data_IF_934374215998
#
_entry.id   IF_934374215998
#
_cell.length_a   1.000
_cell.length_b   1.000
_cell.length_c   1.000
_cell.angle_alpha   90.00
_cell.angle_beta   90.00
_cell.angle_gamma   90.00
#
_symmetry.space_group_name_H-M   'P 1'
#
loop_
_entity.id
_entity.type
_entity.pdbx_description
1 polymer ?
#
# COMPACT_ATOMS: atom_id res chain seq x y z
N UNK A 1 -9.30 33.97 9.23
CA UNK A 1 -9.52 33.08 8.48
C UNK A 1 -11.31 32.70 8.26
N UNK A 2 -11.88 32.89 7.15
CA UNK A 2 -13.36 32.53 7.52
C UNK A 2 -13.65 31.65 7.76
N UNK A 3 -14.74 31.66 8.86
CA UNK A 3 -15.34 30.30 9.62
C UNK A 3 -16.25 29.33 8.33
N UNK A 4 -16.35 29.77 7.62
CA UNK A 4 -16.40 29.11 5.84
C UNK A 4 -15.54 28.27 5.22
N UNK A 5 -14.20 28.17 5.69
CA UNK A 5 -13.28 27.24 5.22
C UNK A 5 -13.17 26.07 6.04
N UNK A 6 -12.97 26.79 7.42
CA UNK A 6 -13.37 25.63 8.73
C UNK A 6 -13.92 24.50 8.74
N UNK A 7 -15.72 25.08 8.30
CA UNK A 7 -16.72 23.76 7.65
C UNK A 7 -16.28 23.17 6.92
N UNK A 8 -15.71 23.72 5.45
CA UNK A 8 -15.24 23.14 4.31
C UNK A 8 -14.32 21.91 4.81
N UNK A 9 -13.38 22.35 5.54
CA UNK A 9 -12.35 21.45 6.29
C UNK A 9 -12.67 19.96 6.98
N UNK A 10 -13.61 20.58 7.70
CA UNK A 10 -14.26 19.90 8.07
C UNK A 10 -15.62 18.60 8.04
N UNK A 11 -15.99 19.13 6.86
CA UNK A 11 -16.94 18.03 6.13
C UNK A 11 -16.05 17.24 5.14
N UNK A 12 -14.92 17.77 4.51
CA UNK A 12 -14.13 16.81 3.71
C UNK A 12 -13.34 16.22 4.63
N UNK A 13 -12.98 15.96 5.67
CA UNK A 13 -12.45 15.37 6.67
C UNK A 13 -13.16 13.92 7.01
N UNK A 14 -14.66 14.50 7.38
CA UNK A 14 -15.69 13.64 7.61
C UNK A 14 -16.10 12.40 6.81
N UNK A 15 -16.19 13.32 5.49
CA UNK A 15 -16.28 12.64 4.17
C UNK A 15 -15.09 11.34 3.99
N UNK A 16 -13.62 11.69 4.23
CA UNK A 16 -13.03 11.17 3.94
C UNK A 16 -12.52 9.72 5.46
N UNK A 17 -13.03 10.24 6.53
CA UNK A 17 -13.46 9.40 8.27
C UNK A 17 -14.61 7.85 7.14
N UNK A 18 -15.64 8.81 6.64
CA UNK A 18 -16.34 7.79 5.95
C UNK A 18 -16.14 6.50 5.02
N UNK A 19 -15.28 7.29 4.43
CA UNK A 19 -14.87 6.50 2.87
C UNK A 19 -13.76 5.25 3.69
N UNK A 20 -13.00 5.87 5.08
CA UNK A 20 -12.12 5.17 5.26
C UNK A 20 -12.69 4.08 6.07
N UNK A 21 -14.11 4.50 6.74
CA UNK A 21 -14.70 3.20 8.19
C UNK A 21 -15.07 2.25 6.83
N UNK A 22 -15.63 2.41 5.28
CA UNK A 22 -16.40 1.67 4.81
C UNK A 22 -15.49 0.23 4.13
N UNK A 23 -14.32 0.79 4.19
CA UNK A 23 -13.24 -0.17 2.84
C UNK A 23 -12.98 -0.89 4.00
N UNK A 24 -13.69 -1.34 5.11
CA UNK A 24 -12.92 -2.39 6.00
C UNK A 24 -14.00 -3.68 6.26
N UNK A 25 -15.26 -3.81 4.94
CA UNK A 25 -15.58 -4.85 4.66
C UNK A 25 -15.74 -5.52 3.23
N UNK A 26 -14.82 -6.14 3.33
CA UNK A 26 -14.97 -7.36 2.64
C UNK A 26 -14.50 -8.44 2.74
N UNK A 27 -14.28 -9.64 3.65
CA UNK A 27 -13.94 -10.68 4.03
C UNK A 27 -14.35 -11.29 5.63
N UNK A 28 -15.60 -11.64 5.18
CA UNK A 28 -16.39 -12.14 6.34
C UNK A 28 -16.58 -13.42 5.64
N UNK A 29 -15.26 -14.67 5.85
CA UNK A 29 -15.32 -15.76 5.30
C UNK A 29 -16.43 -16.39 6.27
N UNK A 30 -17.87 -16.83 6.38
CA UNK A 30 -18.52 -17.79 6.91
C UNK A 30 -18.04 -19.09 6.48
N UNK A 31 -17.67 -19.61 7.25
CA UNK A 31 -17.50 -21.13 7.84
C UNK A 31 -17.89 -21.89 8.80
N UNK A 32 -19.70 -21.75 8.91
CA UNK A 32 -20.25 -22.74 9.95
C UNK A 32 -19.19 -23.73 10.31
N UNK A 33 -18.77 -24.24 10.88
CA UNK A 33 -17.88 -25.15 11.44
C UNK A 33 -18.31 -25.76 13.08
N UNK A 34 -19.19 -26.58 13.23
CA UNK A 34 -19.22 -27.21 14.38
C UNK A 34 -18.10 -27.63 14.72
N UNK A 35 -18.42 -27.88 16.61
CA UNK A 35 -17.16 -28.59 17.35
C UNK A 35 -17.02 -29.79 16.67
N UNK A 36 -15.04 -29.33 17.47
CA UNK A 36 -14.62 -30.77 17.95
C UNK A 36 -13.51 -30.59 17.78
N UNK A 37 -12.21 -31.20 18.80
CA UNK A 37 -10.92 -31.91 18.51
C UNK A 37 -10.27 -31.21 17.97
N UNK A 38 -9.08 -30.61 18.91
CA UNK A 38 -7.59 -29.75 18.76
C UNK A 38 -6.67 -30.44 17.82
N UNK A 39 -6.30 -29.34 17.06
CA UNK A 39 -5.21 -29.77 16.50
C UNK A 39 -4.65 -28.01 16.09
N UNK A 40 -3.34 -27.78 16.98
CA UNK A 40 -3.24 -26.32 16.48
C UNK A 40 -2.07 -26.80 14.80
N UNK A 41 -2.64 -26.44 13.64
CA UNK A 41 -1.69 -26.84 12.92
C UNK A 41 -1.29 -25.03 12.46
N UNK A 42 -0.50 -24.51 13.24
CA UNK A 42 -0.19 -23.40 13.08
C UNK A 42 0.43 -23.52 11.75
N UNK A 43 0.38 -23.25 10.43
CA UNK A 43 0.69 -22.82 9.23
C UNK A 43 0.55 -21.31 9.29
N UNK A 44 1.86 -20.82 9.23
CA UNK A 44 2.30 -19.74 9.67
C UNK A 44 2.68 -19.48 8.13
N UNK A 45 2.14 -19.22 7.29
CA UNK A 45 2.08 -18.86 5.55
C UNK A 45 2.72 -17.69 5.48
N UNK A 46 3.66 -17.81 4.69
CA UNK A 46 4.65 -16.77 4.62
C UNK A 46 3.82 -15.15 4.31
N UNK A 47 4.30 -14.53 5.53
CA UNK A 47 3.47 -13.08 5.67
C UNK A 47 4.69 -12.20 4.52
N UNK A 48 3.77 -11.77 3.62
CA UNK A 48 4.28 -10.35 2.62
C UNK A 48 3.67 -9.76 3.03
N UNK A 49 4.67 -8.88 3.06
CA UNK A 49 4.40 -7.14 2.91
C UNK A 49 3.04 -6.77 1.97
N UNK A 50 2.27 -6.24 2.59
CA UNK A 50 0.92 -5.60 1.73
C UNK A 50 0.94 -4.70 0.69
N UNK A 51 2.64 -3.91 0.78
CA UNK A 51 3.01 -2.93 0.12
C UNK A 51 3.74 -3.66 -1.54
N UNK A 52 3.63 -5.01 -1.48
CA UNK A 52 4.56 -5.63 -1.96
C UNK A 52 3.75 -6.45 -3.03
N UNK A 53 2.29 -6.97 -2.21
CA UNK A 53 0.96 -7.25 -2.86
C UNK A 53 0.89 -7.06 -4.53
N UNK A 54 0.74 -5.65 -4.82
CA UNK A 54 0.48 -5.27 -6.14
C UNK A 54 1.53 -5.73 -7.04
N UNK A 55 2.78 -5.84 -6.33
CA UNK A 55 3.67 -5.99 -7.49
C UNK A 55 4.13 -7.94 -7.98
N UNK A 56 3.66 -8.48 -6.69
CA UNK A 56 3.36 -9.92 -6.61
C UNK A 56 2.99 -10.86 -7.69
N UNK A 57 1.47 -9.34 -7.68
CA UNK A 57 0.14 -9.90 -8.16
C UNK A 57 0.79 -10.06 -9.72
N UNK A 58 1.96 -8.52 -10.07
CA UNK A 58 2.05 -8.57 -12.25
C UNK A 58 3.00 -8.96 -11.93
N UNK A 59 3.72 -10.04 -11.09
CA UNK A 59 4.86 -10.30 -11.96
C UNK A 59 4.47 -12.11 -11.86
N UNK A 60 3.43 -12.44 -10.84
CA UNK A 60 2.71 -13.76 -11.46
C UNK A 60 1.96 -13.39 -12.59
N UNK A 61 0.60 -12.68 -12.96
CA UNK A 61 0.33 -12.25 -14.17
C UNK A 61 1.67 -12.21 -15.27
N UNK A 62 2.81 -12.17 -15.58
CA UNK A 62 3.76 -12.40 -16.45
C UNK A 62 4.45 -13.61 -16.55
N UNK A 63 4.70 -14.09 -15.48
CA UNK A 63 4.61 -15.68 -15.29
C UNK A 63 3.84 -16.83 -15.99
N UNK A 64 2.50 -16.51 -15.30
CA UNK A 64 1.37 -17.05 -16.51
C UNK A 64 1.00 -16.90 -17.91
N UNK A 65 1.29 -15.72 -18.19
CA UNK A 65 0.78 -15.39 -19.50
C UNK A 65 1.41 -16.20 -20.72
N UNK A 66 1.28 -16.72 -21.58
CA UNK A 66 2.02 -17.61 -22.61
C UNK A 66 3.16 -16.22 -23.30
N UNK A 67 4.28 -16.87 -23.46
CA UNK A 67 5.24 -15.98 -23.81
C UNK A 67 4.77 -15.18 -25.68
N UNK A 68 4.85 -13.78 -25.56
CA UNK A 68 5.09 -13.01 -26.81
C UNK A 68 3.27 -12.41 -26.62
N UNK A 69 2.18 -13.27 -26.04
CA UNK A 69 0.95 -12.57 -25.58
C UNK A 69 0.96 -11.07 -25.54
N UNK A 70 0.09 -10.84 -26.12
CA UNK A 70 -0.46 -8.92 -25.94
C UNK A 70 -0.56 -9.08 -24.47
N UNK A 71 -1.03 -9.85 -23.48
CA UNK A 71 -1.32 -10.17 -22.05
C UNK A 71 -0.45 -9.48 -21.14
N UNK A 72 0.52 -10.59 -21.67
CA UNK A 72 1.98 -10.33 -21.17
C UNK A 72 2.82 -8.82 -21.39
N UNK A 73 2.79 -8.21 -22.16
CA UNK A 73 3.52 -7.67 -22.90
C UNK A 73 2.46 -6.26 -22.01
N UNK A 74 1.14 -6.22 -21.75
CA UNK A 74 0.16 -5.36 -20.74
C UNK A 74 0.94 -5.38 -19.70
N UNK A 75 1.09 -6.48 -18.97
CA UNK A 75 1.14 -6.68 -17.44
C UNK A 75 2.81 -6.15 -17.60
N UNK A 76 3.78 -6.19 -18.37
CA UNK A 76 4.76 -6.14 -18.59
C UNK A 76 4.82 -4.90 -18.22
N UNK A 77 4.09 -3.88 -19.19
CA UNK A 77 3.88 -2.72 -19.00
C UNK A 77 3.49 -2.06 -17.87
N UNK A 78 2.71 -2.27 -17.51
CA UNK A 78 1.83 -2.05 -15.90
C UNK A 78 2.99 -1.99 -14.77
N UNK A 79 3.48 -3.31 -15.07
CA UNK A 79 4.68 -3.26 -14.07
C UNK A 79 5.58 -2.15 -14.03
N UNK A 80 6.44 -1.91 -14.80
CA UNK A 80 7.13 -1.06 -15.18
C UNK A 80 6.70 0.45 -14.79
N UNK A 81 5.30 0.80 -15.35
CA UNK A 81 4.74 2.07 -14.61
C UNK A 81 4.52 2.01 -13.31
N UNK A 82 4.04 0.49 -12.21
CA UNK A 82 4.43 1.11 -11.07
C UNK A 82 5.23 1.24 -10.62
N UNK A 83 6.50 0.55 -11.09
CA UNK A 83 7.61 0.76 -10.40
C UNK A 83 8.32 1.96 -10.71
N UNK A 84 7.76 2.89 -11.81
CA UNK A 84 8.45 4.01 -11.83
C UNK A 84 7.41 5.02 -11.34
N UNK A 85 6.61 4.75 -10.85
CA UNK A 85 5.83 5.84 -10.16
C UNK A 85 5.90 5.80 -8.58
N UNK A 86 6.52 4.42 -8.43
CA UNK A 86 7.09 4.17 -6.73
C UNK A 86 8.16 5.29 -6.73
N UNK A 87 9.27 4.87 -7.69
CA UNK A 87 10.45 5.65 -7.74
C UNK A 87 10.10 7.60 -7.29
N UNK A 88 9.29 8.10 -8.08
CA UNK A 88 9.31 9.37 -8.49
C UNK A 88 8.17 9.65 -7.24
N UNK A 89 7.66 9.04 -6.59
CA UNK A 89 7.07 9.00 -5.13
C UNK A 89 8.65 9.28 -4.11
N UNK A 90 9.27 8.46 -4.15
CA UNK A 90 10.47 8.28 -2.96
C UNK A 90 11.52 9.38 -3.27
N UNK A 91 12.13 10.17 -4.92
CA UNK A 91 12.54 11.12 -5.16
C UNK A 91 11.64 12.13 -4.64
N UNK A 92 10.28 12.59 -4.88
CA UNK A 92 9.66 13.88 -5.11
C UNK A 92 9.55 13.93 -3.21
N UNK A 93 9.77 12.87 -2.68
CA UNK A 93 10.17 12.70 -1.11
C UNK A 93 11.46 13.57 -0.58
N UNK A 94 12.48 12.64 -1.34
CA UNK A 94 13.65 13.48 -0.45
C UNK A 94 14.31 14.58 -1.40
N UNK A 95 13.30 14.95 -2.32
CA UNK A 95 13.37 16.96 -2.71
C UNK A 95 12.64 17.09 -1.78
N UNK A 96 11.46 17.06 -1.54
CA UNK A 96 10.71 18.02 -0.38
C UNK A 96 11.85 18.10 1.33
N UNK A 97 12.46 17.23 1.56
CA UNK A 97 13.04 17.22 2.39
C UNK A 97 14.28 18.05 2.46
N UNK A 98 14.60 18.11 0.99
CA UNK A 98 15.82 18.57 0.91
C UNK A 98 15.93 20.04 0.65
N UNK A 99 14.60 20.65 0.44
CA UNK A 99 14.07 22.15 0.18
C UNK A 99 13.69 22.23 1.14
N UNK A 100 12.72 21.52 2.36
CA UNK A 100 12.14 21.94 3.63
C UNK A 100 13.60 22.05 4.43
N UNK A 101 14.41 21.32 4.86
CA UNK A 101 15.71 21.29 5.93
C UNK A 101 16.53 21.89 5.37
N UNK A 102 16.81 21.98 4.45
CA UNK A 102 18.17 22.96 3.64
C UNK A 102 19.30 22.21 3.57
N UNK A 103 19.61 20.65 3.81
CA UNK A 103 20.27 19.09 3.78
C UNK A 103 20.40 18.56 2.76
N UNK A 104 21.61 18.59 2.75
CA UNK A 104 21.31 17.24 1.59
C UNK A 104 21.52 16.54 1.64
N UNK A 105 21.66 15.84 2.65
CA UNK A 105 21.62 14.36 3.06
C UNK A 105 20.34 14.36 4.38
N UNK A 106 19.55 13.70 3.67
CA UNK A 106 18.43 13.07 4.53
C UNK A 106 17.92 11.82 4.98
N UNK A 107 18.63 10.91 3.93
CA UNK A 107 18.58 9.66 4.70
C UNK A 107 18.67 9.24 5.59
N UNK A 108 18.95 9.30 6.64
CA UNK A 108 19.50 9.34 8.37
C UNK A 108 17.78 9.63 8.63
N UNK A 109 17.16 10.86 8.53
CA UNK A 109 15.64 11.74 8.79
C UNK A 109 14.84 10.41 8.19
N UNK A 110 14.92 9.72 7.04
CA UNK A 110 13.75 9.14 5.90
C UNK A 110 14.13 7.67 6.69
N UNK A 111 14.68 7.17 7.61
CA UNK A 111 15.13 5.87 7.82
C UNK A 111 15.26 5.66 9.26
N UNK A 112 15.41 6.64 10.25
CA UNK A 112 15.17 6.83 11.90
C UNK A 112 14.02 6.37 12.36
N UNK A 113 13.75 5.56 12.70
CA UNK A 113 12.29 4.82 13.47
C UNK A 113 12.61 5.20 14.84
N UNK A 114 11.38 6.34 15.31
CA UNK A 114 11.55 6.73 16.30
C UNK A 114 11.68 5.44 17.67
N UNK A 115 12.70 5.00 18.01
CA UNK A 115 12.73 4.01 19.26
C UNK A 115 12.05 4.78 20.52
N UNK A 116 10.95 4.20 20.29
CA UNK A 116 10.34 4.79 21.84
C UNK A 116 9.89 3.16 22.22
N UNK A 117 10.80 3.15 23.48
CA UNK A 117 10.90 2.50 24.61
C UNK A 117 9.15 2.81 25.59
#
# INVERSE_FOLDING_TARGET
MSFLGHLHVLVFLYALLLFSAESRKTQLFDTESSADDGAEHENYGDKVDARDIPLLYLETKIQNAPVGSPQRQEAQKNLLEEINHRKKIDQNIIEILRLSLKKTDVLDLLTSTRTTG
#
